data_IF_178273121279
#
_entry.id   IF_178273121279
#
_cell.length_a   1.000
_cell.length_b   1.000
_cell.length_c   1.000
_cell.angle_alpha   90.00
_cell.angle_beta   90.00
_cell.angle_gamma   90.00
#
_symmetry.space_group_name_H-M   'P 1'
#
loop_
_entity.id
_entity.type
_entity.pdbx_description
1 polymer ?
#
# COMPACT_ATOMS: atom_id res chain seq x y z
N UNK A 1 9.79 -18.54 -16.23
CA UNK A 1 9.64 -17.15 -16.71
C UNK A 1 10.58 -16.11 -16.90
N UNK A 2 11.18 -15.52 -17.83
CA UNK A 2 12.19 -14.32 -17.15
C UNK A 2 11.70 -13.20 -18.44
N UNK A 3 11.90 -11.94 -18.20
CA UNK A 3 12.14 -10.73 -19.20
C UNK A 3 13.36 -10.03 -19.00
N UNK A 4 13.57 -9.86 -20.54
CA UNK A 4 15.19 -9.19 -20.78
C UNK A 4 14.50 -8.06 -21.44
N UNK A 5 14.99 -7.02 -20.89
CA UNK A 5 14.95 -5.55 -21.27
C UNK A 5 15.78 -5.37 -22.51
N UNK A 6 16.44 -4.49 -23.02
CA UNK A 6 17.34 -4.03 -24.11
C UNK A 6 17.28 -3.00 -24.73
N UNK A 7 17.99 -1.16 -24.11
CA UNK A 7 17.97 0.09 -24.24
C UNK A 7 19.00 -0.09 -25.10
N UNK A 8 19.15 0.15 -26.61
CA UNK A 8 19.92 0.04 -27.68
C UNK A 8 20.66 1.68 -27.17
N UNK A 9 21.55 2.03 -27.73
CA UNK A 9 22.48 2.87 -27.85
C UNK A 9 21.38 4.69 -29.00
N UNK A 10 20.63 3.44 -29.93
CA UNK A 10 19.93 4.75 -30.62
C UNK A 10 18.46 4.75 -29.75
N UNK A 11 18.46 4.74 -28.36
CA UNK A 11 17.30 4.51 -27.75
C UNK A 11 15.81 3.63 -27.99
N UNK A 12 16.13 2.49 -28.93
CA UNK A 12 15.28 1.77 -29.04
C UNK A 12 14.99 0.58 -27.99
N UNK A 13 13.98 0.52 -27.65
CA UNK A 13 13.59 -0.02 -26.42
C UNK A 13 12.70 -1.60 -26.77
N UNK A 14 13.53 -2.54 -25.97
CA UNK A 14 13.27 -4.27 -26.97
C UNK A 14 12.61 -4.47 -25.85
N UNK A 15 11.44 -5.15 -25.07
CA UNK A 15 10.53 -5.82 -24.22
C UNK A 15 11.03 -7.37 -24.70
N UNK A 16 11.20 -8.55 -24.15
CA UNK A 16 11.61 -9.74 -24.34
C UNK A 16 11.10 -10.77 -23.47
N UNK A 17 9.84 -11.50 -23.25
CA UNK A 17 9.32 -12.57 -22.49
C UNK A 17 9.49 -13.67 -23.28
N UNK A 18 10.19 -14.81 -22.02
CA UNK A 18 10.27 -16.51 -22.65
C UNK A 18 8.84 -17.38 -22.06
N UNK A 19 7.73 -16.64 -22.48
CA UNK A 19 6.36 -17.01 -22.21
C UNK A 19 6.18 -17.90 -23.12
N UNK A 20 4.78 -18.23 -23.13
CA UNK A 20 3.95 -18.91 -24.41
C UNK A 20 3.89 -18.30 -26.11
N UNK A 21 4.08 -17.19 -25.67
CA UNK A 21 3.98 -16.60 -27.27
C UNK A 21 2.58 -16.12 -27.77
N UNK A 22 2.31 -15.99 -28.81
CA UNK A 22 0.82 -15.38 -29.39
C UNK A 22 0.80 -16.29 -30.88
N UNK A 23 -0.02 -17.09 -30.88
CA UNK A 23 -0.53 -17.37 -32.59
C UNK A 23 -1.20 -16.15 -33.39
N UNK A 24 -1.15 -16.20 -34.60
CA UNK A 24 -1.67 -15.27 -35.32
C UNK A 24 -3.08 -15.00 -35.13
N UNK A 25 -4.14 -15.95 -35.06
CA UNK A 25 -5.42 -15.40 -34.27
C UNK A 25 -5.72 -14.33 -33.17
N UNK A 26 -4.93 -14.84 -32.37
CA UNK A 26 -4.94 -14.08 -30.94
C UNK A 26 -4.42 -12.85 -30.61
N UNK A 27 -2.93 -13.18 -31.86
CA UNK A 27 -2.25 -11.59 -32.42
C UNK A 27 -3.45 -10.59 -32.79
N UNK A 28 -4.24 -10.79 -33.94
CA UNK A 28 -5.11 -10.05 -34.64
C UNK A 28 -6.17 -9.93 -33.34
N UNK A 29 -6.78 -10.77 -32.63
CA UNK A 29 -7.81 -11.11 -32.10
C UNK A 29 -7.74 -9.62 -30.83
N UNK A 30 -6.53 -9.96 -30.26
CA UNK A 30 -6.13 -8.79 -29.40
C UNK A 30 -5.10 -7.57 -29.40
N UNK A 31 -4.55 -7.36 -30.60
CA UNK A 31 -4.07 -6.32 -30.92
C UNK A 31 -4.77 -5.57 -31.76
N UNK A 32 -5.28 -5.81 -32.70
CA UNK A 32 -5.97 -4.91 -33.57
C UNK A 32 -7.59 -4.78 -33.26
N UNK A 33 -8.28 -5.72 -32.10
CA UNK A 33 -9.88 -4.81 -31.67
C UNK A 33 -9.16 -4.16 -30.20
N UNK A 34 -9.54 -2.86 -30.43
CA UNK A 34 -9.35 -2.49 -28.98
C UNK A 34 -10.52 -2.76 -28.13
N UNK A 35 -9.75 -2.57 -26.88
CA UNK A 35 -10.82 -3.54 -26.00
C UNK A 35 -10.72 -5.21 -25.21
N UNK A 36 -9.74 -5.65 -26.58
CA UNK A 36 -10.23 -7.31 -26.08
C UNK A 36 -8.84 -7.69 -25.86
N UNK A 37 -8.87 -8.73 -24.50
CA UNK A 37 -7.90 -9.22 -24.27
C UNK A 37 -8.08 -10.86 -23.75
N UNK A 38 -6.72 -11.74 -24.53
CA UNK A 38 -7.07 -12.40 -24.23
C UNK A 38 -6.96 -13.73 -22.59
N UNK A 39 -7.18 -12.38 -22.17
CA UNK A 39 -7.08 -12.92 -20.25
C UNK A 39 -8.62 -12.47 -19.90
N UNK A 40 -9.33 -12.49 -20.59
CA UNK A 40 -10.98 -11.93 -20.32
C UNK A 40 -12.21 -12.62 -19.77
N UNK A 41 -11.93 -13.78 -20.63
CA UNK A 41 -12.43 -15.02 -20.56
C UNK A 41 -12.63 -16.74 -20.87
N UNK A 42 -10.73 -16.31 -19.22
CA UNK A 42 -10.54 -17.61 -19.17
C UNK A 42 -10.92 -17.50 -17.48
N UNK A 43 -11.24 -19.18 -16.92
CA UNK A 43 -11.22 -19.21 -15.36
C UNK A 43 -10.02 -18.36 -14.23
N UNK A 44 -8.93 -17.94 -14.99
CA UNK A 44 -7.81 -17.10 -14.45
C UNK A 44 -7.61 -16.25 -14.92
N UNK A 45 -8.71 -15.29 -15.34
CA UNK A 45 -8.62 -14.14 -15.70
C UNK A 45 -8.30 -13.18 -14.70
N UNK A 46 -8.30 -13.37 -13.52
CA UNK A 46 -8.26 -12.63 -12.32
C UNK A 46 -6.41 -12.34 -11.70
N UNK A 47 -5.97 -13.59 -12.53
CA UNK A 47 -4.53 -13.65 -12.26
C UNK A 47 -3.32 -12.29 -13.08
N UNK A 48 -4.13 -11.73 -14.25
CA UNK A 48 -3.35 -11.08 -14.82
C UNK A 48 -3.58 -9.39 -14.82
N UNK A 49 -2.70 -9.27 -15.17
CA UNK A 49 -2.73 -7.51 -14.80
C UNK A 49 -3.23 -6.69 -16.16
N UNK A 50 -3.22 -7.25 -17.23
CA UNK A 50 -3.63 -7.12 -18.60
C UNK A 50 -5.12 -7.26 -18.82
N UNK A 51 -6.13 -6.57 -18.36
CA UNK A 51 -7.52 -6.83 -18.33
C UNK A 51 -8.17 -6.05 -19.40
N UNK A 52 -8.20 -4.99 -19.66
CA UNK A 52 -8.33 -4.19 -20.48
C UNK A 52 -8.21 -3.94 -22.29
N UNK A 53 -6.74 -5.05 -22.45
CA UNK A 53 -6.79 -4.89 -24.20
C UNK A 53 -5.94 -3.02 -24.47
N UNK A 54 -5.50 -2.21 -23.66
CA UNK A 54 -5.26 -1.03 -23.96
C UNK A 54 -3.91 -0.81 -23.27
N UNK A 55 -3.17 -1.76 -22.67
CA UNK A 55 -1.97 -1.60 -22.39
C UNK A 55 -0.77 -1.10 -22.99
N UNK A 56 -0.85 -2.26 -24.37
CA UNK A 56 0.10 -1.78 -25.54
C UNK A 56 -0.43 -0.61 -25.97
N UNK A 57 -1.61 0.13 -26.30
CA UNK A 57 -1.81 1.15 -26.74
C UNK A 57 -1.68 2.41 -26.63
N UNK A 58 -1.15 2.35 -24.98
CA UNK A 58 -0.50 3.49 -24.27
C UNK A 58 0.92 3.73 -24.28
N UNK A 59 1.40 2.72 -25.12
CA UNK A 59 3.14 3.40 -25.40
C UNK A 59 2.58 4.23 -27.19
N UNK A 60 1.98 4.19 -27.53
CA UNK A 60 1.76 5.25 -28.33
C UNK A 60 2.06 7.10 -27.98
N UNK A 61 1.83 7.00 -26.52
CA UNK A 61 2.07 8.17 -25.86
C UNK A 61 3.55 8.53 -26.72
N UNK A 62 4.39 7.22 -26.48
CA UNK A 62 6.04 7.86 -26.40
C UNK A 62 6.48 7.03 -27.58
N UNK A 63 5.83 6.85 -28.31
CA UNK A 63 6.37 6.01 -30.22
C UNK A 63 5.25 6.09 -30.90
N UNK A 64 5.32 6.28 -32.06
CA UNK A 64 4.08 6.26 -33.62
C UNK A 64 4.20 5.56 -33.83
N UNK A 65 5.09 4.10 -33.76
CA UNK A 65 5.17 2.85 -34.73
C UNK A 65 4.97 1.92 -32.87
N UNK A 66 4.22 0.44 -33.20
CA UNK A 66 4.52 -0.39 -31.87
C UNK A 66 4.53 -1.57 -32.83
N UNK A 67 6.03 -2.43 -32.31
CA UNK A 67 6.16 -3.52 -33.28
C UNK A 67 5.86 -4.76 -32.23
N UNK A 68 5.36 -5.41 -32.40
CA UNK A 68 5.15 -7.14 -31.50
C UNK A 68 5.53 -8.29 -32.29
N UNK A 69 6.34 -9.31 -32.22
CA UNK A 69 6.89 -10.24 -32.87
C UNK A 69 6.19 -11.49 -32.01
N UNK A 70 5.76 -12.48 -32.10
CA UNK A 70 5.61 -13.57 -31.33
C UNK A 70 5.61 -14.35 -32.26
N UNK A 71 6.13 -15.84 -30.69
CA UNK A 71 5.67 -17.23 -31.69
C UNK A 71 5.35 -17.93 -30.53
N UNK A 72 4.32 -18.87 -30.49
CA UNK A 72 3.19 -19.77 -29.96
C UNK A 72 4.01 -20.96 -29.21
N UNK A 73 4.52 -20.99 -28.52
CA UNK A 73 4.22 -22.75 -28.02
C UNK A 73 3.63 -23.76 -28.68
N UNK A 74 2.13 -23.35 -28.71
CA UNK A 74 1.36 -24.40 -29.51
C UNK A 74 1.40 -24.56 -30.86
N UNK A 75 2.70 -24.09 -31.26
CA UNK A 75 2.73 -24.32 -32.98
C UNK A 75 2.37 -23.11 -33.58
N UNK A 76 2.81 -23.04 -34.98
CA UNK A 76 2.58 -22.06 -35.63
C UNK A 76 4.11 -21.45 -36.38
N UNK A 77 3.58 -20.81 -36.97
CA UNK A 77 4.66 -19.44 -37.55
C UNK A 77 4.92 -18.38 -36.62
N UNK A 78 6.55 -18.19 -36.85
CA UNK A 78 5.95 -16.65 -36.32
C UNK A 78 5.45 -15.80 -36.80
N UNK A 79 4.51 -14.70 -36.00
CA UNK A 79 3.99 -13.62 -36.64
C UNK A 79 4.07 -12.32 -35.69
N UNK A 80 4.47 -10.91 -36.89
CA UNK A 80 4.79 -9.84 -36.64
C UNK A 80 3.63 -9.19 -36.93
N UNK A 81 3.54 -8.50 -36.14
CA UNK A 81 2.50 -7.00 -36.15
C UNK A 81 3.42 -5.76 -35.49
N UNK A 82 2.67 -5.06 -36.45
CA UNK A 82 3.14 -3.63 -36.96
C UNK A 82 2.10 -2.25 -36.74
N UNK A 83 1.91 -2.14 -35.70
CA UNK A 83 0.37 -0.96 -35.66
C UNK A 83 1.22 0.83 -35.45
N UNK A 84 0.50 1.55 -36.22
CA UNK A 84 1.11 2.74 -35.92
C UNK A 84 0.44 3.69 -35.28
N UNK A 85 0.03 4.97 -34.85
CA UNK A 85 0.02 5.91 -33.73
C UNK A 85 -1.81 6.59 -34.87
N UNK A 86 -1.82 6.21 -36.48
CA UNK A 86 -3.12 6.88 -36.95
C UNK A 86 -3.81 5.57 -36.86
N UNK A 87 -3.62 4.67 -36.27
CA UNK A 87 -4.93 3.47 -36.22
C UNK A 87 -4.54 2.04 -37.35
N UNK A 88 -4.16 2.40 -38.46
CA UNK A 88 -2.93 1.44 -39.53
C UNK A 88 -1.94 0.36 -38.46
N UNK A 89 -2.74 -0.91 -39.20
CA UNK A 89 -1.63 -2.24 -38.73
C UNK A 89 -1.42 -2.80 -40.19
N UNK A 90 0.02 -3.64 -39.83
CA UNK A 90 0.32 -4.59 -40.75
C UNK A 90 0.34 -6.10 -40.27
N UNK A 91 0.02 -7.38 -40.33
CA UNK A 91 0.35 -8.37 -40.00
C UNK A 91 0.79 -9.43 -41.28
N UNK A 92 1.98 -9.81 -40.93
CA UNK A 92 2.85 -11.04 -41.31
C UNK A 92 3.26 -12.06 -40.45
N UNK A 93 3.56 -13.26 -41.33
CA UNK A 93 3.88 -13.98 -40.74
C UNK A 93 4.73 -14.62 -40.91
N UNK A 94 5.72 -15.35 -40.45
CA UNK A 94 7.41 -15.84 -40.90
C UNK A 94 7.65 -16.99 -40.88
N UNK A 95 8.31 -17.39 -41.70
CA UNK A 95 8.92 -19.08 -41.65
C UNK A 95 10.45 -19.12 -41.00
N UNK A 96 10.75 -18.06 -40.43
CA UNK A 96 11.62 -17.94 -39.86
C UNK A 96 11.48 -18.32 -38.23
N UNK A 97 12.75 -18.91 -38.22
CA UNK A 97 13.28 -19.70 -37.08
C UNK A 97 12.88 -18.63 -35.46
N UNK A 98 12.08 -18.47 -34.99
CA UNK A 98 11.69 -17.43 -33.33
C UNK A 98 12.22 -18.55 -32.39
N UNK A 99 12.92 -18.43 -31.09
CA UNK A 99 12.59 -18.58 -29.59
C UNK A 99 11.09 -18.29 -29.75
N UNK A 100 10.44 -19.28 -28.49
CA UNK A 100 8.92 -18.76 -27.91
C UNK A 100 9.52 -17.70 -27.34
N UNK A 101 7.98 -17.16 -27.36
CA UNK A 101 7.66 -16.15 -26.49
C UNK A 101 7.56 -14.69 -27.48
N UNK A 102 7.31 -13.34 -26.49
CA UNK A 102 6.90 -12.54 -27.07
C UNK A 102 8.02 -11.38 -27.41
N UNK A 103 8.48 -10.65 -27.95
CA UNK A 103 8.99 -8.99 -27.67
C UNK A 103 7.92 -8.17 -28.46
N UNK A 104 8.25 -7.13 -27.65
CA UNK A 104 7.87 -5.84 -27.75
C UNK A 104 8.57 -4.81 -28.28
N UNK A 105 9.02 -4.30 -29.29
CA UNK A 105 9.90 -2.46 -30.04
C UNK A 105 9.30 -1.85 -30.02
N UNK A 106 10.10 -0.90 -29.22
CA UNK A 106 9.04 0.73 -29.14
C UNK A 106 10.72 1.58 -29.96
N UNK A 107 10.12 2.16 -30.89
CA UNK A 107 11.39 3.49 -30.93
C UNK A 107 10.39 4.91 -30.46
N UNK A 108 11.12 5.32 -29.45
CA UNK A 108 11.20 6.70 -28.95
C UNK A 108 11.06 8.12 -29.85
N UNK A 109 9.87 8.60 -29.38
CA UNK A 109 9.64 9.88 -30.24
C UNK A 109 11.03 10.99 -29.72
N UNK A 110 11.27 11.82 -30.35
CA UNK A 110 12.46 12.92 -30.11
C UNK A 110 11.74 13.69 -28.71
N UNK A 111 10.49 14.04 -28.50
CA UNK A 111 9.62 14.37 -27.44
C UNK A 111 10.54 13.81 -25.92
N UNK A 112 9.98 12.39 -25.91
CA UNK A 112 9.91 11.18 -25.16
C UNK A 112 11.76 10.81 -24.59
N UNK A 113 12.86 11.01 -25.59
CA UNK A 113 14.03 10.48 -25.77
C UNK A 113 14.65 10.18 -24.49
N UNK A 114 14.41 11.81 -23.26
CA UNK A 114 15.07 11.89 -22.20
C UNK A 114 14.54 10.46 -20.99
N UNK A 115 13.51 10.08 -21.09
CA UNK A 115 13.24 9.01 -20.41
C UNK A 115 13.52 7.61 -21.20
N UNK A 116 14.52 7.73 -22.23
CA UNK A 116 14.90 6.57 -22.36
C UNK A 116 16.84 6.59 -22.36
N UNK A 117 17.08 7.53 -21.61
CA UNK A 117 18.40 7.83 -20.62
C UNK A 117 18.51 6.51 -20.34
N UNK A 118 19.88 5.85 -19.70
CA UNK A 118 19.72 4.60 -18.90
C UNK A 118 19.52 4.77 -17.25
N UNK A 119 19.94 5.65 -17.08
CA UNK A 119 19.76 6.04 -15.54
C UNK A 119 18.08 5.96 -15.23
N UNK A 120 17.41 7.23 -16.19
CA UNK A 120 15.65 7.41 -15.95
C UNK A 120 15.00 6.32 -16.34
N UNK A 121 15.45 5.65 -17.40
CA UNK A 121 14.94 4.15 -17.35
C UNK A 121 14.91 3.36 -17.12
N UNK A 122 16.12 3.19 -16.04
CA UNK A 122 16.53 1.89 -15.29
C UNK A 122 15.44 2.45 -14.23
N UNK A 123 15.46 3.79 -13.62
CA UNK A 123 14.76 3.78 -12.30
C UNK A 123 13.15 3.22 -12.61
N UNK A 124 12.69 4.23 -13.71
CA UNK A 124 10.81 3.57 -13.63
C UNK A 124 10.84 2.09 -14.09
N UNK A 125 12.26 1.28 -14.83
CA UNK A 125 12.03 -0.03 -14.73
C UNK A 125 11.85 -0.71 -13.20
N UNK A 126 12.73 -0.40 -12.91
CA UNK A 126 12.68 -0.85 -11.53
C UNK A 126 11.64 -0.06 -10.69
N UNK A 127 11.33 0.85 -10.55
CA UNK A 127 9.77 1.51 -10.02
C UNK A 127 8.59 1.43 -9.87
N UNK A 128 8.55 0.63 -11.29
CA UNK A 128 7.25 -0.61 -11.59
C UNK A 128 7.68 -1.98 -11.58
N UNK A 129 8.58 -1.84 -11.62
CA UNK A 129 8.86 -3.73 -11.84
C UNK A 129 9.60 -4.31 -10.93
N UNK A 130 9.56 -3.81 -9.85
CA UNK A 130 10.77 -3.98 -8.42
C UNK A 130 10.52 -5.64 -7.91
N UNK A 131 9.01 -5.59 -7.82
CA UNK A 131 8.47 -7.02 -7.26
C UNK A 131 7.57 -7.58 -8.27
N UNK A 132 7.91 -7.68 -9.25
CA UNK A 132 7.21 -8.58 -10.67
C UNK A 132 7.69 -10.05 -9.80
N UNK A 133 6.72 -11.32 -10.28
CA UNK A 133 7.46 -12.72 -9.99
C UNK A 133 8.51 -12.90 -11.03
N UNK A 134 8.64 -12.48 -12.08
CA UNK A 134 9.75 -13.01 -12.91
C UNK A 134 10.95 -12.13 -13.22
N UNK A 135 11.95 -13.14 -12.93
CA UNK A 135 13.50 -12.16 -13.13
C UNK A 135 13.55 -11.07 -14.70
N UNK A 136 13.72 -9.73 -14.07
CA UNK A 136 14.12 -8.94 -15.01
C UNK A 136 15.14 -8.03 -15.78
N UNK A 137 15.80 -8.58 -16.69
CA UNK A 137 17.04 -8.19 -16.93
C UNK A 137 17.03 -6.78 -17.57
N UNK A 138 17.77 -5.78 -17.46
CA UNK A 138 18.26 -5.17 -17.92
C UNK A 138 19.57 -4.92 -19.13
N UNK A 139 19.53 -5.48 -20.19
CA UNK A 139 20.62 -5.14 -21.11
C UNK A 139 21.12 -3.53 -21.65
N UNK A 140 22.27 -3.53 -21.53
CA UNK A 140 22.52 -1.88 -22.22
C UNK A 140 23.88 -2.52 -22.52
N UNK A 141 24.49 -2.13 -23.24
CA UNK A 141 25.90 -2.23 -24.07
C UNK A 141 25.99 -3.30 -24.20
N UNK A 142 27.37 -3.93 -23.78
CA UNK A 142 27.91 -5.30 -23.29
C UNK A 142 27.31 -5.89 -21.47
N UNK A 143 26.15 -5.00 -20.85
CA UNK A 143 26.07 -5.14 -19.74
C UNK A 143 24.92 -5.65 -19.61
N UNK A 144 24.37 -6.98 -18.63
CA UNK A 144 23.19 -7.67 -17.77
C UNK A 144 23.12 -7.43 -17.15
N UNK A 145 21.93 -6.67 -16.53
CA UNK A 145 21.43 -6.49 -15.14
C UNK A 145 19.96 -6.93 -14.54
N UNK A 146 20.42 -7.97 -13.61
CA UNK A 146 19.33 -7.87 -12.91
C UNK A 146 18.37 -7.12 -11.93
N UNK A 147 17.36 -6.24 -12.44
CA UNK A 147 17.08 -5.23 -12.03
C UNK A 147 15.36 -5.13 -10.93
N UNK A 148 15.06 -6.79 -10.54
CA UNK A 148 14.02 -6.52 -9.76
C UNK A 148 14.42 -7.64 -8.73
N UNK A 149 13.92 -7.86 -8.01
CA UNK A 149 13.45 -8.99 -6.92
C UNK A 149 12.47 -9.59 -6.79
N UNK A 150 12.11 -10.94 -7.33
CA UNK A 150 10.98 -11.87 -7.54
C UNK A 150 10.75 -12.49 -6.08
N UNK A 151 11.48 -12.15 -5.66
CA UNK A 151 10.79 -12.79 -3.89
C UNK A 151 11.36 -11.93 -2.85
N UNK A 152 10.66 -10.63 -2.80
CA UNK A 152 11.62 -9.69 -1.70
C UNK A 152 11.17 -10.18 -0.14
N UNK A 153 11.72 -9.42 0.26
CA UNK A 153 11.76 -10.05 1.84
C UNK A 153 10.48 -9.64 2.91
N UNK A 154 9.63 -8.87 2.61
CA UNK A 154 8.44 -8.59 2.86
C UNK A 154 7.57 -9.66 2.80
N UNK A 155 7.40 -9.72 1.45
CA UNK A 155 6.58 -11.27 0.75
C UNK A 155 6.86 -12.45 1.64
N UNK A 156 8.51 -12.49 1.66
CA UNK A 156 8.89 -13.97 2.37
C UNK A 156 7.87 -14.38 3.56
N UNK A 157 7.97 -15.79 4.02
CA UNK A 157 7.14 -15.95 5.20
C UNK A 157 7.86 -16.07 6.39
N UNK A 158 9.23 -16.08 6.18
CA UNK A 158 10.18 -16.32 7.37
C UNK A 158 11.03 -15.29 7.66
N UNK A 159 10.64 -14.35 6.79
CA UNK A 159 11.42 -12.88 7.15
C UNK A 159 11.45 -12.52 8.81
N UNK A 160 11.99 -11.93 9.64
CA UNK A 160 12.40 -11.85 10.97
C UNK A 160 11.64 -10.37 10.65
N UNK A 161 10.94 -9.98 12.07
CA UNK A 161 10.74 -8.63 12.16
C UNK A 161 12.13 -7.33 11.77
N UNK A 162 13.12 -7.92 11.74
CA UNK A 162 14.69 -6.97 11.67
C UNK A 162 14.63 -6.61 10.66
N UNK A 163 14.59 -7.88 9.79
CA UNK A 163 14.91 -7.99 8.08
C UNK A 163 13.73 -6.75 7.12
N UNK A 164 12.31 -7.44 8.11
CA UNK A 164 11.59 -6.34 7.68
C UNK A 164 11.83 -4.75 7.62
N UNK A 165 12.22 -4.33 9.38
CA UNK A 165 12.73 -3.08 9.41
C UNK A 165 13.32 -2.39 8.99
N UNK A 166 14.75 -3.07 8.25
CA UNK A 166 15.68 -2.84 7.45
C UNK A 166 15.29 -2.77 6.40
N UNK A 167 14.92 -3.55 5.83
CA UNK A 167 13.96 -3.19 4.15
C UNK A 167 13.16 -2.30 4.17
N UNK A 168 11.94 -1.98 5.37
CA UNK A 168 11.04 -0.51 4.98
C UNK A 168 12.26 0.96 5.59
N UNK A 169 12.83 0.74 6.43
CA UNK A 169 14.11 1.72 6.04
C UNK A 169 14.68 2.11 4.99
N UNK A 170 15.05 1.33 4.37
CA UNK A 170 15.90 1.59 2.66
C UNK A 170 14.48 2.11 2.17
N UNK A 171 13.45 1.45 1.69
CA UNK A 171 12.21 1.71 0.70
C UNK A 171 11.68 3.28 0.94
N UNK A 172 11.43 3.16 2.33
CA UNK A 172 10.81 4.37 2.82
C UNK A 172 11.59 5.91 3.51
N UNK A 173 12.98 5.24 3.62
CA UNK A 173 14.18 6.54 3.77
C UNK A 173 14.08 7.36 5.03
N UNK A 174 12.77 5.75 5.55
CA UNK A 174 12.47 6.32 7.51
C UNK A 174 12.43 4.90 8.25
N UNK A 175 12.79 5.19 9.41
CA UNK A 175 12.94 4.19 10.09
C UNK A 175 11.39 4.11 10.62
N UNK A 176 11.00 2.86 11.30
CA UNK A 176 9.74 2.56 12.00
C UNK A 176 9.96 2.11 13.59
N UNK A 177 8.81 2.60 14.40
CA UNK A 177 9.03 2.14 15.55
C UNK A 177 8.24 0.27 15.61
N UNK A 178 7.73 0.20 14.87
CA UNK A 178 7.45 -1.55 14.41
C UNK A 178 6.79 -1.87 13.09
N UNK A 179 6.78 -3.11 12.78
CA UNK A 179 6.09 -3.63 11.59
C UNK A 179 5.38 -4.87 12.08
N UNK A 180 4.38 -5.18 11.60
CA UNK A 180 3.81 -6.44 11.58
C UNK A 180 2.88 -6.93 9.97
N UNK A 181 2.77 -8.18 10.05
CA UNK A 181 2.04 -8.62 8.80
C UNK A 181 0.81 -8.44 9.11
N UNK A 182 0.48 -8.45 7.65
CA UNK A 182 -1.03 -8.48 6.91
C UNK A 182 -1.34 -9.32 6.25
N UNK A 183 -2.76 -10.05 5.70
CA UNK A 183 -3.09 -11.04 4.88
C UNK A 183 -4.83 -10.96 5.35
N UNK A 184 -5.20 -10.37 3.69
CA UNK A 184 -7.05 -10.60 4.13
C UNK A 184 -7.35 -11.35 3.43
N UNK A 185 -8.33 -12.23 3.51
CA UNK A 185 -9.64 -12.66 2.14
C UNK A 185 -9.80 -11.99 1.16
N UNK A 186 -10.54 -10.84 1.54
CA UNK A 186 -11.15 -9.59 0.61
C UNK A 186 -9.85 -9.15 -0.12
N UNK A 187 -9.90 -9.51 -1.44
CA UNK A 187 -9.08 -8.64 -2.16
C UNK A 187 -8.01 -8.91 -2.14
N UNK A 188 -7.21 -10.28 -1.47
CA UNK A 188 -6.17 -11.31 -1.10
C UNK A 188 -5.10 -10.33 -0.89
N UNK A 189 -5.17 -9.07 -0.21
CA UNK A 189 -4.20 -8.34 0.09
C UNK A 189 -3.13 -9.01 1.03
N UNK A 190 -1.49 -8.82 0.83
CA UNK A 190 -0.67 -9.40 1.52
C UNK A 190 0.05 -8.62 1.80
N UNK A 191 1.25 -8.51 2.85
CA UNK A 191 2.39 -7.63 2.84
C UNK A 191 2.58 -7.01 4.72
N UNK A 192 3.11 -5.73 4.80
CA UNK A 192 3.56 -5.67 6.04
C UNK A 192 2.88 -4.33 6.07
N UNK A 193 2.74 -3.85 7.32
CA UNK A 193 1.89 -2.64 7.88
C UNK A 193 3.52 -1.82 9.00
N UNK A 194 4.01 -0.76 8.96
CA UNK A 194 4.91 -0.04 9.92
C UNK A 194 4.54 1.05 10.55
N UNK A 195 4.40 0.54 11.86
CA UNK A 195 4.10 1.76 12.76
C UNK A 195 5.21 3.24 12.89
N UNK A 196 4.84 4.37 12.13
CA UNK A 196 5.39 5.72 12.17
C UNK A 196 5.78 5.94 13.15
N UNK A 197 7.41 6.18 13.39
CA UNK A 197 8.35 6.55 14.68
C UNK A 197 8.27 8.37 15.02
N UNK A 198 6.67 8.98 14.42
CA UNK A 198 6.73 10.58 14.68
C UNK A 198 4.84 10.57 14.39
N UNK A 199 4.74 11.48 15.33
CA UNK A 199 3.14 12.09 14.99
C UNK A 199 2.71 12.67 13.39
N UNK A 200 1.89 12.09 12.67
CA UNK A 200 1.46 12.53 11.38
C UNK A 200 0.22 13.69 11.90
N UNK A 201 -0.03 14.30 10.94
CA UNK A 201 -0.87 15.61 10.70
C UNK A 201 -1.77 14.64 9.85
N UNK A 202 -3.08 15.16 9.51
CA UNK A 202 -4.29 14.82 8.78
C UNK A 202 -3.73 15.48 7.36
N UNK A 203 -2.86 16.22 7.11
CA UNK A 203 -2.35 17.08 6.16
C UNK A 203 -1.65 16.49 5.59
N UNK A 204 -0.91 15.25 6.19
CA UNK A 204 0.75 14.98 5.63
C UNK A 204 0.38 13.46 4.70
N UNK A 205 0.42 13.41 3.37
CA UNK A 205 0.23 12.32 2.97
C UNK A 205 2.03 11.74 3.30
N UNK A 206 1.28 10.42 3.58
CA UNK A 206 2.47 9.42 3.92
C UNK A 206 2.85 8.68 2.50
N UNK A 207 4.23 8.33 2.61
CA UNK A 207 4.58 7.54 1.48
C UNK A 207 3.99 6.14 1.76
N UNK A 208 3.39 5.68 0.75
CA UNK A 208 3.08 3.81 1.09
C UNK A 208 3.44 3.09 -0.37
N UNK A 209 3.44 1.95 -0.58
CA UNK A 209 3.68 1.54 -1.24
C UNK A 209 2.68 0.33 -1.86
N UNK A 210 1.85 0.56 -2.47
CA UNK A 210 0.28 -0.54 -2.97
C UNK A 210 0.99 -1.12 -4.35
N UNK A 211 1.04 -2.19 -4.34
CA UNK A 211 1.35 -3.20 -5.39
C UNK A 211 0.04 -3.63 -5.85
N UNK A 212 -0.54 -3.82 -7.00
CA UNK A 212 -1.70 -4.46 -7.75
C UNK A 212 -0.68 -5.74 -8.89
N UNK A 213 -0.86 -7.14 -8.33
CA UNK A 213 -0.44 -8.64 -8.86
C UNK A 213 1.58 -8.58 -9.17
N UNK A 214 2.09 -7.55 -8.07
CA UNK A 214 3.59 -7.34 -7.91
C UNK A 214 3.85 -6.28 -8.95
N UNK A 215 2.76 -5.44 -9.22
CA UNK A 215 3.45 -4.60 -10.21
C UNK A 215 3.00 -2.92 -9.23
N UNK A 216 3.87 -2.04 -9.17
CA UNK A 216 3.54 -1.09 -8.25
C UNK A 216 2.48 -0.05 -9.16
N UNK A 217 0.99 0.02 -8.34
CA UNK A 217 0.25 0.94 -8.44
C UNK A 217 -0.04 1.86 -8.37
N UNK A 218 0.28 2.43 -7.00
CA UNK A 218 0.40 3.47 -6.36
C UNK A 218 1.64 4.00 -5.04
N UNK A 219 2.04 4.88 -5.11
CA UNK A 219 2.68 5.44 -3.91
C UNK A 219 1.61 6.01 -2.40
N UNK A 220 0.16 6.09 -2.76
CA UNK A 220 -0.37 6.63 -1.85
C UNK A 220 -1.42 5.28 -1.31
N UNK A 221 -2.15 5.29 -0.08
CA UNK A 221 -2.86 4.00 0.06
C UNK A 221 -4.41 3.52 -0.52
N UNK A 222 -4.37 4.65 -1.88
CA UNK A 222 -5.30 4.14 -2.39
C UNK A 222 -6.68 4.02 -1.44
N UNK A 223 -6.99 4.28 -0.42
CA UNK A 223 -7.76 3.97 0.49
C UNK A 223 -8.02 2.83 0.69
N UNK A 224 -6.92 2.45 1.19
CA UNK A 224 -7.15 0.47 1.69
C UNK A 224 -6.74 1.17 2.87
N UNK A 225 -6.53 1.69 3.72
CA UNK A 225 -6.14 2.04 5.01
C UNK A 225 -7.81 3.05 5.32
N UNK A 226 -7.83 1.89 6.65
CA UNK A 226 -9.17 2.80 7.52
C UNK A 226 -8.34 4.45 7.93
N UNK A 227 -9.32 5.50 7.47
CA UNK A 227 -9.15 6.77 7.93
C UNK A 227 -8.75 6.84 9.09
N UNK A 228 -8.58 6.59 9.80
CA UNK A 228 -8.25 6.76 11.16
C UNK A 228 -6.65 5.96 11.53
N UNK A 229 -5.96 5.34 10.28
CA UNK A 229 -4.80 4.71 10.85
C UNK A 229 -3.73 5.68 10.48
N UNK A 230 -3.83 6.82 11.11
CA UNK A 230 -2.65 8.00 9.72
C UNK A 230 -1.33 7.49 10.85
N UNK A 231 -1.15 6.62 11.81
CA UNK A 231 0.08 6.36 11.95
C UNK A 231 0.76 4.75 11.34
N UNK A 232 0.12 4.62 10.63
CA UNK A 232 0.63 3.33 9.30
C UNK A 232 0.94 3.74 8.35
N UNK A 233 2.13 3.23 7.70
CA UNK A 233 2.16 2.89 6.48
C UNK A 233 2.64 1.54 6.16
N UNK A 234 1.67 1.46 4.47
CA UNK A 234 1.88 0.00 4.31
C UNK A 234 2.67 -0.31 3.14
N UNK A 235 3.20 -1.43 2.75
CA UNK A 235 4.18 -2.12 1.91
C UNK A 235 3.14 -3.23 1.66
N UNK A 236 2.19 -3.00 0.68
CA UNK A 236 1.29 -4.17 0.50
C UNK A 236 1.05 -4.16 -1.35
N UNK A 237 1.18 -5.93 -1.45
CA UNK A 237 0.58 -6.57 -2.66
C UNK A 237 -1.15 -6.55 -2.56
N UNK A 238 -2.27 -6.58 -3.79
CA UNK A 238 -3.24 -6.74 -3.77
C UNK A 238 -3.50 -7.94 -4.45
N UNK A 239 -3.90 -9.27 -4.85
CA UNK A 239 -3.96 -9.65 -5.91
C UNK A 239 -5.36 -9.93 -6.71
N UNK A 240 -6.21 -9.45 -5.43
CA UNK A 240 -7.62 -9.59 -6.04
C UNK A 240 -8.52 -8.49 -6.30
N UNK A 241 -8.11 -7.45 -5.89
CA UNK A 241 -8.71 -6.30 -6.20
C UNK A 241 -8.21 -5.67 -7.48
N UNK A 242 -9.17 -4.40 -7.83
CA UNK A 242 -9.05 -4.21 -9.40
C UNK A 242 -8.73 -2.44 -8.97
N UNK A 243 -7.42 -2.17 -10.39
CA UNK A 243 -7.32 -0.94 -10.87
C UNK A 243 -8.52 -0.36 -11.71
N UNK A 244 -8.26 1.29 -11.38
CA UNK A 244 -9.21 1.97 -12.67
C UNK A 244 -8.23 1.76 -14.00
N UNK A 245 -8.64 2.59 -14.70
CA UNK A 245 -8.33 2.21 -16.09
C UNK A 245 -6.73 2.94 -16.23
N UNK A 246 -7.04 3.90 -15.41
CA UNK A 246 -6.07 4.90 -15.33
C UNK A 246 -4.66 4.25 -14.75
N UNK A 247 -4.57 3.15 -14.11
CA UNK A 247 -3.65 2.31 -13.43
C UNK A 247 -3.26 3.08 -12.24
N UNK A 248 -3.82 4.15 -11.81
CA UNK A 248 -3.05 4.94 -10.87
C UNK A 248 -3.85 5.12 -9.05
N UNK A 249 -5.17 3.90 -9.30
CA UNK A 249 -6.03 4.06 -8.15
C UNK A 249 -6.88 3.03 -8.37
N UNK A 250 -7.33 2.00 -6.67
CA UNK A 250 -7.99 1.05 -6.73
C UNK A 250 -9.42 1.25 -7.27
N UNK A 251 -10.57 0.66 -7.78
CA UNK A 251 -11.76 0.98 -7.68
C UNK A 251 -12.34 0.74 -6.53
N UNK A 252 -13.36 1.68 -6.63
CA UNK A 252 -14.11 1.48 -5.19
C UNK A 252 -15.22 0.95 -4.86
N UNK A 253 -15.00 -0.33 -4.64
CA UNK A 253 -16.12 -0.82 -4.29
C UNK A 253 -16.32 -2.06 -3.62
N UNK A 254 -17.63 -2.59 -3.21
CA UNK A 254 -17.30 -3.42 -1.76
C UNK A 254 -16.13 -4.84 -1.29
N UNK A 255 -15.69 -4.89 -2.61
CA UNK A 255 -14.43 -5.65 -2.27
C UNK A 255 -13.22 -4.96 -1.40
N UNK A 256 -13.28 -3.17 -2.03
CA UNK A 256 -12.10 -2.61 -1.40
C UNK A 256 -12.45 -2.76 0.44
N UNK A 257 -13.87 -2.28 0.24
CA UNK A 257 -14.47 -1.58 1.37
C UNK A 257 -14.09 -3.04 2.39
N UNK A 258 -14.43 -4.20 2.48
CA UNK A 258 -14.63 -5.45 2.58
C UNK A 258 -12.56 -5.77 3.51
N UNK A 259 -11.89 -5.68 1.97
CA UNK A 259 -10.62 -5.20 2.48
C UNK A 259 -9.55 -4.21 3.27
N UNK A 260 -10.71 -3.01 3.41
CA UNK A 260 -10.34 -2.16 4.40
C UNK A 260 -10.46 -2.50 5.71
N UNK A 261 -11.77 -2.87 5.74
CA UNK A 261 -12.24 -3.48 7.35
C UNK A 261 -11.25 -4.56 8.39
N UNK A 262 -10.62 -5.67 6.82
CA UNK A 262 -10.26 -6.62 7.56
C UNK A 262 -8.90 -6.42 7.92
N UNK A 263 -8.14 -5.07 7.38
CA UNK A 263 -7.04 -4.33 7.41
C UNK A 263 -7.11 -3.84 8.75
N UNK A 264 -8.45 -3.21 8.93
CA UNK A 264 -8.31 -2.28 10.51
C UNK A 264 -8.66 -3.55 11.28
N UNK A 265 -9.23 -4.75 10.95
CA UNK A 265 -9.19 -5.73 12.13
C UNK A 265 -7.84 -6.05 13.03
N UNK A 266 -7.01 -6.22 11.41
CA UNK A 266 -5.94 -6.40 11.83
C UNK A 266 -4.90 -5.76 12.85
N UNK A 267 -4.89 -4.10 12.45
CA UNK A 267 -4.52 -3.46 13.61
C UNK A 267 -5.11 -3.43 14.48
N UNK A 268 -6.11 -3.82 14.79
CA UNK A 268 -7.09 -3.58 16.21
C UNK A 268 -6.07 -4.41 17.38
N UNK A 269 -6.04 -5.89 16.01
CA UNK A 269 -5.81 -6.85 16.85
C UNK A 269 -4.52 -7.12 17.46
N UNK A 270 -3.03 -6.17 16.67
CA UNK A 270 -1.86 -6.04 16.65
C UNK A 270 -1.64 -5.08 18.03
N UNK A 271 -2.65 -4.15 17.90
CA UNK A 271 -2.30 -3.31 19.35
C UNK A 271 -3.00 -3.78 20.59
N UNK A 272 -3.82 -4.71 20.34
CA UNK A 272 -4.28 -6.00 21.35
C UNK A 272 -3.07 -6.92 21.69
N UNK A 273 -2.88 -7.24 21.06
CA UNK A 273 -1.55 -8.29 21.00
C UNK A 273 -0.21 -7.86 21.63
N UNK A 274 -0.06 -6.50 21.77
CA UNK A 274 0.99 -5.69 22.25
C UNK A 274 0.66 -5.22 23.26
N UNK A 275 -0.10 -4.80 24.22
CA UNK A 275 -0.90 -4.76 24.73
C UNK A 275 -0.54 -5.89 25.73
N UNK A 276 -0.78 -7.05 25.42
CA UNK A 276 -1.26 -8.43 26.27
C UNK A 276 0.35 -9.24 26.46
N UNK A 277 1.52 -8.91 25.28
CA UNK A 277 2.53 -9.66 25.10
C UNK A 277 3.80 -8.41 24.97
N UNK A 278 3.88 -7.29 24.55
CA UNK A 278 4.88 -6.36 24.70
C UNK A 278 4.39 -4.46 24.91
N UNK A 279 4.30 -4.92 26.25
CA UNK A 279 3.32 -3.59 26.81
C UNK A 279 4.58 -2.25 26.52
N UNK A 280 6.49 -2.65 26.82
CA UNK A 280 7.12 -1.40 26.60
C UNK A 280 7.00 -1.10 25.11
N UNK A 281 6.64 -1.81 23.77
CA UNK A 281 6.23 -1.66 22.43
C UNK A 281 4.65 -0.87 22.53
N UNK A 282 3.94 -1.06 23.14
CA UNK A 282 2.57 -0.87 23.20
C UNK A 282 2.76 0.75 23.75
N UNK A 283 3.87 1.11 24.59
CA UNK A 283 3.51 2.71 25.35
C UNK A 283 4.67 3.50 24.50
N UNK A 284 5.62 3.01 24.08
CA UNK A 284 6.31 3.64 22.59
C UNK A 284 5.35 4.06 21.94
N UNK A 285 4.17 3.58 21.18
CA UNK A 285 3.42 3.74 19.91
C UNK A 285 2.32 4.52 20.79
N UNK A 286 2.52 4.46 22.20
CA UNK A 286 0.82 5.46 22.28
C UNK A 286 2.21 6.79 23.13
N UNK A 287 3.07 7.06 23.40
CA UNK A 287 3.23 8.27 23.52
C UNK A 287 3.62 9.02 22.25
N UNK A 288 3.90 8.25 20.94
CA UNK A 288 3.64 9.64 19.63
C UNK A 288 2.44 8.98 19.25
N UNK A 289 1.37 8.34 19.10
CA UNK A 289 0.07 7.85 18.64
C UNK A 289 -0.85 8.12 19.40
N UNK A 290 -1.19 8.26 20.90
CA UNK A 290 -2.16 8.49 21.84
C UNK A 290 -3.59 8.95 21.02
N UNK A 291 -3.34 10.07 20.55
CA UNK A 291 -4.60 10.66 19.66
C UNK A 291 -5.01 9.85 18.91
N UNK A 292 -4.20 8.89 17.51
CA UNK A 292 -4.97 8.17 17.14
C UNK A 292 -5.76 7.01 17.79
N UNK A 293 -4.65 6.20 18.61
CA UNK A 293 -5.59 5.23 19.90
C UNK A 293 -6.64 5.53 20.41
N UNK A 294 -6.96 6.86 21.15
CA UNK A 294 -8.02 7.45 21.31
C UNK A 294 -8.98 7.75 20.24
N UNK A 295 -8.46 7.71 18.89
CA UNK A 295 -9.68 7.67 18.08
C UNK A 295 -10.53 6.83 17.89
N UNK A 296 -9.77 5.29 17.75
CA UNK A 296 -9.96 4.12 17.32
C UNK A 296 -10.82 3.95 18.64
N UNK A 297 -10.36 4.07 20.10
CA UNK A 297 -10.98 3.80 21.69
C UNK A 297 -12.51 4.15 21.77
N UNK A 298 -12.27 5.48 20.79
CA UNK A 298 -13.63 6.05 20.93
C UNK A 298 -14.60 5.63 19.88
N UNK A 299 -14.50 4.51 19.12
CA UNK A 299 -15.05 3.96 18.25
C UNK A 299 -15.57 2.57 18.43
N UNK A 300 -14.67 2.41 19.11
CA UNK A 300 -14.32 -0.01 19.40
C UNK A 300 -14.64 0.39 21.15
N UNK A 301 -16.08 -0.55 21.50
CA UNK A 301 -16.14 -0.53 23.08
C UNK A 301 -15.11 -1.38 23.57
N UNK A 302 -14.52 -2.50 23.22
CA UNK A 302 -13.73 -3.75 23.49
C UNK A 302 -11.99 -3.02 23.63
N UNK A 303 -11.71 -2.41 22.21
CA UNK A 303 -10.41 -1.90 22.91
C UNK A 303 -10.42 -0.72 23.51
N UNK A 304 -11.62 0.21 23.98
CA UNK A 304 -12.07 1.50 24.74
C UNK A 304 -11.54 0.21 25.94
N UNK A 305 -12.22 -0.65 26.61
CA UNK A 305 -11.58 -1.20 28.07
C UNK A 305 -10.70 -1.63 27.92
N UNK A 306 -9.98 -2.09 26.60
CA UNK A 306 -8.26 -2.52 26.86
C UNK A 306 -7.36 -1.46 26.44
N UNK A 307 -7.75 -0.46 26.16
CA UNK A 307 -6.70 1.18 26.05
C UNK A 307 -6.78 1.81 27.36
N UNK A 308 -8.08 1.90 27.84
CA UNK A 308 -8.48 3.40 28.47
C UNK A 308 -7.65 3.46 29.73
N UNK A 309 -6.95 2.44 30.70
CA UNK A 309 -5.99 2.51 31.88
C UNK A 309 -4.81 3.07 31.21
N UNK A 310 -4.37 3.35 29.87
CA UNK A 310 -3.40 3.29 29.58
C UNK A 310 -3.61 4.71 28.74
N UNK A 311 -4.23 5.46 28.54
CA UNK A 311 -4.29 6.50 27.69
C UNK A 311 -4.47 7.71 28.31
N UNK A 312 -3.62 8.63 28.43
CA UNK A 312 -3.30 10.01 28.58
C UNK A 312 -3.90 11.16 28.79
N UNK A 313 -4.26 11.28 29.58
CA UNK A 313 -4.92 12.80 29.86
C UNK A 313 -4.50 13.96 30.64
N UNK A 314 -4.71 15.02 30.63
CA UNK A 314 -4.06 16.53 30.96
C UNK A 314 -5.01 16.57 32.21
N UNK A 315 -4.24 16.71 33.79
CA UNK A 315 -5.01 17.09 35.02
C UNK A 315 -4.27 17.75 35.29
N UNK A 316 -4.99 18.63 36.39
CA UNK A 316 -4.13 19.80 37.33
C UNK A 316 -2.62 19.23 37.98
N UNK A 317 -2.84 18.01 38.18
CA UNK A 317 -1.88 17.55 38.09
C UNK A 317 -0.45 16.74 37.63
N UNK A 318 -0.39 17.44 36.05
CA UNK A 318 0.28 16.79 34.96
C UNK A 318 -0.38 15.84 34.11
N UNK A 319 -0.08 15.46 33.51
CA UNK A 319 -0.58 14.50 32.35
C UNK A 319 -0.50 12.85 32.78
N UNK A 320 -1.44 12.60 33.27
CA UNK A 320 -1.77 10.74 33.61
C UNK A 320 -1.91 9.58 32.91
N UNK A 321 -1.66 8.45 33.11
CA UNK A 321 -3.15 7.64 32.63
C UNK A 321 -4.20 7.41 33.27
N UNK A 322 -5.10 7.06 32.73
CA UNK A 322 -6.13 6.89 32.99
C UNK A 322 -6.39 5.89 34.39
N UNK A 323 -5.67 5.06 33.93
CA UNK A 323 -5.60 3.83 35.28
C UNK A 323 -5.05 4.56 36.47
N UNK A 324 -4.27 5.34 36.19
CA UNK A 324 -3.62 6.04 37.71
C UNK A 324 -4.56 7.42 38.45
N UNK A 325 -5.40 7.78 37.45
CA UNK A 325 -6.58 8.67 37.87
C UNK A 325 -7.77 7.95 38.40
N UNK A 326 -7.95 6.99 37.81
CA UNK A 326 -8.90 5.77 38.30
C UNK A 326 -8.79 5.32 39.67
N UNK A 327 -7.32 4.89 39.93
CA UNK A 327 -6.83 4.38 41.01
C UNK A 327 -7.17 5.19 42.44
N UNK A 328 -6.87 6.91 41.85
CA UNK A 328 -7.12 7.53 43.34
C UNK A 328 -8.47 7.60 43.93
N UNK A 329 -9.57 7.75 42.92
CA UNK A 329 -10.59 7.83 43.38
C UNK A 329 -11.93 7.44 42.46
N UNK A 330 -13.05 6.53 42.84
CA UNK A 330 -14.12 6.49 41.59
C UNK A 330 -14.85 7.71 41.10
N UNK A 331 -14.51 8.51 41.46
CA UNK A 331 -15.30 9.73 41.20
C UNK A 331 -14.36 10.75 40.23
N UNK A 332 -14.40 10.81 38.84
CA UNK A 332 -13.72 11.40 37.70
C UNK A 332 -14.12 13.10 37.73
N UNK A 333 -13.61 14.19 38.31
CA UNK A 333 -13.88 15.50 37.97
C UNK A 333 -13.32 15.60 36.72
N UNK A 334 -14.44 16.40 35.85
CA UNK A 334 -13.78 16.93 34.68
C UNK A 334 -14.60 18.24 34.12
N UNK A 335 -13.63 18.76 33.02
CA UNK A 335 -13.95 20.07 32.61
C UNK A 335 -14.41 19.53 31.24
N UNK A 336 -15.08 20.29 30.28
CA UNK A 336 -15.39 20.26 28.96
C UNK A 336 -14.61 21.12 28.26
N UNK A 337 -13.62 22.39 28.36
CA UNK A 337 -13.45 23.75 28.14
C UNK A 337 -12.07 23.71 28.69
N UNK A 338 -11.45 24.86 27.86
CA UNK A 338 -10.44 24.46 28.77
C UNK A 338 -9.98 26.19 29.55
N UNK A 339 -10.89 26.83 29.68
CA UNK A 339 -11.15 28.20 30.14
C UNK A 339 -11.58 27.45 31.62
N UNK A 340 -12.57 26.71 32.08
CA UNK A 340 -13.30 26.54 33.23
C UNK A 340 -11.93 25.45 34.04
N UNK A 341 -11.14 24.82 32.90
CA UNK A 341 -9.68 23.87 33.05
C UNK A 341 -8.80 24.51 34.02
N UNK A 342 -8.43 25.73 33.61
CA UNK A 342 -7.69 26.64 33.61
C UNK A 342 -8.10 26.98 35.05
N UNK A 343 -9.61 27.79 35.71
CA UNK A 343 -9.80 28.40 36.65
C UNK A 343 -9.62 27.75 37.39
N UNK A 344 -10.34 25.98 37.24
CA UNK A 344 -10.80 25.42 38.32
C UNK A 344 -9.02 24.58 39.27
N UNK A 345 -8.39 24.33 37.81
CA UNK A 345 -6.61 23.80 38.16
C UNK A 345 -6.19 24.18 39.62
N UNK A 346 -6.45 25.55 39.82
CA UNK A 346 -5.44 26.10 40.66
C UNK A 346 -6.13 25.91 41.95
N UNK A 347 -7.28 25.92 42.59
CA UNK A 347 -8.05 25.80 43.38
C UNK A 347 -8.28 24.42 43.78
N UNK A 348 -8.35 23.49 42.74
CA UNK A 348 -8.63 22.28 42.61
C UNK A 348 -6.89 21.34 43.34
N UNK A 349 -6.19 22.33 42.84
CA UNK A 349 -4.83 21.75 43.23
C UNK A 349 -4.41 22.19 44.97
N UNK A 350 -4.90 23.46 45.49
CA UNK A 350 -4.99 23.51 46.96
C UNK A 350 -5.45 22.87 47.85
N UNK A 351 -6.91 22.19 47.25
CA UNK A 351 -7.86 21.18 47.91
C UNK A 351 -7.38 19.56 47.75
N UNK A 352 -6.15 19.52 47.01
CA UNK A 352 -6.33 18.43 47.14
C UNK A 352 -6.34 17.26 45.49
N UNK A 353 -7.55 18.00 45.15
CA UNK A 353 -8.60 17.32 44.12
C UNK A 353 -7.55 16.71 42.87
N UNK A 354 -7.86 15.91 42.16
CA UNK A 354 -7.51 15.56 40.86
C UNK A 354 -9.19 15.95 39.83
N UNK A 355 -8.37 16.57 38.79
CA UNK A 355 -9.13 17.84 37.83
C UNK A 355 -8.85 16.90 36.12
N UNK A 356 -9.67 16.46 35.27
CA UNK A 356 -9.50 15.89 34.30
C UNK A 356 -9.63 17.24 33.07
N UNK A 357 -8.76 17.71 32.29
CA UNK A 357 -8.81 18.54 31.09
C UNK A 357 -9.61 17.74 29.96
N UNK A 358 -11.19 17.30 30.05
CA UNK A 358 -11.98 17.06 28.60
C UNK A 358 -11.94 17.70 27.42
N UNK A 359 -11.03 19.05 27.50
CA UNK A 359 -11.55 19.92 26.01
C UNK A 359 -10.66 19.18 25.11
N UNK A 360 -10.43 18.01 24.91
CA UNK A 360 -9.57 17.58 23.97
C UNK A 360 -10.22 16.80 23.33
N UNK A 361 -10.21 16.35 21.75
CA UNK A 361 -11.15 16.11 20.75
C UNK A 361 -11.93 14.63 20.84
N UNK A 362 -11.21 14.07 21.71
CA UNK A 362 -12.09 12.65 22.12
C UNK A 362 -11.95 12.27 23.69
N UNK A 363 -11.89 12.92 24.45
CA UNK A 363 -11.45 13.11 25.43
C UNK A 363 -12.82 12.58 26.73
N UNK A 364 -13.35 13.95 26.43
CA UNK A 364 -14.99 13.79 26.63
C UNK A 364 -16.02 12.31 26.61
N UNK A 365 -15.74 12.14 25.19
CA UNK A 365 -16.42 11.20 24.47
C UNK A 365 -15.58 10.06 25.39
N UNK A 366 -14.34 9.70 25.60
CA UNK A 366 -14.16 8.62 26.02
C UNK A 366 -14.93 8.07 27.65
N UNK A 367 -14.39 9.43 27.94
CA UNK A 367 -14.64 9.35 29.85
C UNK A 367 -16.44 9.07 29.89
N UNK A 368 -17.38 9.75 28.99
CA UNK A 368 -18.47 9.03 29.15
C UNK A 368 -18.86 8.05 28.66
N UNK A 369 -18.18 7.37 28.04
CA UNK A 369 -18.80 5.80 27.27
C UNK A 369 -17.98 4.98 28.14
N UNK A 370 -16.85 5.45 28.79
CA UNK A 370 -15.97 4.25 29.79
C UNK A 370 -17.03 4.18 30.85
N UNK A 371 -17.36 5.21 31.63
CA UNK A 371 -18.12 5.10 32.68
C UNK A 371 -19.87 4.93 32.32
N UNK A 372 -20.47 4.84 30.75
CA UNK A 372 -21.40 3.98 30.45
C UNK A 372 -20.97 1.87 30.45
N UNK A 373 -20.04 2.01 30.52
CA UNK A 373 -19.69 0.54 30.23
C UNK A 373 -18.84 0.11 31.93
N UNK A 374 -18.77 1.17 32.77
CA UNK A 374 -18.72 0.87 34.19
C UNK A 374 -19.53 1.58 34.84
N UNK A 375 -20.74 1.05 35.41
CA UNK A 375 -21.34 1.79 36.43
C UNK A 375 -21.46 2.07 37.60
N UNK A 376 -19.68 1.60 38.21
CA UNK A 376 -19.29 1.89 39.53
C UNK A 376 -18.60 3.23 39.38
N UNK A 377 -18.25 3.42 38.33
CA UNK A 377 -17.43 5.31 38.19
C UNK A 377 -18.27 6.00 37.51
N UNK A 378 -18.35 7.27 38.40
CA UNK A 378 -19.16 8.13 38.61
C UNK A 378 -18.18 10.00 37.92
N UNK A 379 -18.94 10.29 36.84
CA UNK A 379 -18.46 11.49 36.12
C UNK A 379 -19.05 12.80 36.79
N UNK A 380 -17.93 13.63 37.42
CA UNK A 380 -18.44 14.47 37.67
C UNK A 380 -18.18 16.16 37.02
N UNK A 381 -18.97 16.63 36.59
CA UNK A 381 -18.35 17.74 35.97
C UNK A 381 -18.55 19.31 36.73
N UNK A 382 -17.48 20.07 36.53
CA UNK A 382 -17.33 20.83 37.14
C UNK A 382 -17.29 22.23 36.23
#
# INVERSE_FOLDING_TARGET
>A
GRIDVFLNDDKTVIFRDNGIGLKEEEVYRFLTVIGESSKRDTPDADDFIGRFGIGLLSCFVVTDEIKVESRSAMGGQAVCWCGKVDGTYELTSSAEERPIGSQVVLHPKNDWMHLFEYDTFKKILVGYGEVLPYPVYLHHQDEEELVNTPSPVWLAPKATRKELLDYGAKVFQSSALDVFRIRTESGRVEGVLYVLPFRTQFSVRNSHKVYLKRMLLSEDDCNLLPQWAFFIRCLVNADGLLSTASRESLVSNDLLKDARKEIGMAIKDYLRGLVQNNRAMFNKILDVHHFHIKAIASEDNELLRLFMDYLPFETNKGVRSFGSIRSADNVICYTRNLEDFRQVRRIAGAQGWLVVNAAYTFDETLLKKYARLNPELTLDEI
#
